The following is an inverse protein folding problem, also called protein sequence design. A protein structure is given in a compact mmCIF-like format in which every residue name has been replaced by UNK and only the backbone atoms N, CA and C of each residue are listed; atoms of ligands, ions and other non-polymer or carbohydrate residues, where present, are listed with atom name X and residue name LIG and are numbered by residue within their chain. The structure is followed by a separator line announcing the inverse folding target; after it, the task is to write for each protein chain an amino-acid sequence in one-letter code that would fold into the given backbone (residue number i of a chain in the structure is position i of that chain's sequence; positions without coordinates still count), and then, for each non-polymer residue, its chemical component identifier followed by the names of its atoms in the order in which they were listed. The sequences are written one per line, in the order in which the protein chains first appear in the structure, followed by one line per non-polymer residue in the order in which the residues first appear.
data_IF_232842819898
#
_entry.id   IF_232842819898
#
_cell.length_a   1.000
_cell.length_b   1.000
_cell.length_c   1.000
_cell.angle_alpha   90.00
_cell.angle_beta   90.00
_cell.angle_gamma   90.00
#
_symmetry.space_group_name_H-M   'P 1'
#
loop_
_entity.id
_entity.type
_entity.pdbx_description
1 polymer ?
2 polymer ?
3 non-polymer ?
4 water ?
#
loop_
_entity_poly.entity_id
_entity_poly.type
_entity_poly.pdbx_seq_one_letter_code
_entity_poly.pdbx_strand_id
2 'polydeoxyribonucleotide' '(DG)(DA)(DA)(DT)(DC)(DC)(DC)(DC)(DT)(DA)(DG)(DC)(DT)(DT)(DT)(DA)(DG)(DC)(DT)(DA)(DT)(DG)(DG)(DG)(DG)(DA)(DG)(DT)(DA)(DT)(DG)(DT)(DC)(DA)(DA)' ?
#
# COMPACT_ATOMS: atom_id res chain seq x y z
N UNK A 8 19.04 3.80 1.25
CA UNK A 8 18.37 4.82 2.06
C UNK A 8 16.98 5.08 1.49
N UNK A 9 16.01 5.30 2.37
CA UNK A 9 14.67 5.52 1.90
C UNK A 9 14.32 7.00 1.85
N UNK A 10 13.99 7.46 0.66
CA UNK A 10 13.59 8.83 0.42
C UNK A 10 12.08 8.84 0.60
N UNK A 11 11.59 9.49 1.65
CA UNK A 11 10.15 9.54 1.84
C UNK A 11 9.57 10.74 1.12
N UNK A 12 8.41 10.56 0.51
CA UNK A 12 7.74 11.64 -0.18
C UNK A 12 6.60 12.09 0.70
N UNK A 13 5.85 13.08 0.25
CA UNK A 13 4.72 13.55 1.03
C UNK A 13 3.77 14.38 0.23
N UNK A 14 2.49 14.20 0.50
CA UNK A 14 1.47 15.02 -0.13
C UNK A 14 1.28 16.09 0.96
N UNK A 15 0.12 16.71 1.06
CA UNK A 15 -0.06 17.73 2.07
C UNK A 15 -0.11 17.20 3.49
N UNK A 16 -0.59 15.98 3.66
CA UNK A 16 -0.77 15.45 4.99
C UNK A 16 -0.08 14.16 5.36
N UNK A 17 0.53 13.48 4.40
CA UNK A 17 1.11 12.19 4.67
C UNK A 17 2.55 12.05 4.18
N UNK A 18 3.42 11.57 5.04
CA UNK A 18 4.81 11.32 4.67
C UNK A 18 4.73 9.85 4.30
N UNK A 19 5.28 9.46 3.16
CA UNK A 19 5.14 8.07 2.77
C UNK A 19 6.16 7.50 1.81
N UNK A 20 6.13 6.19 1.73
CA UNK A 20 6.91 5.39 0.83
C UNK A 20 6.02 4.16 0.67
N UNK A 21 5.26 4.11 -0.42
CA UNK A 21 4.40 2.97 -0.66
C UNK A 21 4.82 2.40 -2.00
N UNK A 22 5.54 1.30 -1.97
CA UNK A 22 6.00 0.65 -3.18
C UNK A 22 5.30 -0.68 -3.36
N UNK A 23 4.81 -0.90 -4.57
CA UNK A 23 4.08 -2.11 -4.85
C UNK A 23 4.64 -2.81 -6.04
N UNK A 24 4.60 -4.13 -5.97
CA UNK A 24 5.04 -4.97 -7.06
C UNK A 24 3.67 -5.36 -7.62
N UNK A 25 3.36 -4.82 -8.80
CA UNK A 25 2.09 -5.04 -9.46
C UNK A 25 2.25 -5.92 -10.67
N UNK A 26 1.38 -6.92 -10.83
CA UNK A 26 1.47 -7.79 -11.99
C UNK A 26 0.08 -8.10 -12.54
N UNK A 27 -0.06 -8.06 -13.85
CA UNK A 27 -1.31 -8.39 -14.47
C UNK A 27 -1.00 -9.02 -15.82
N UNK A 28 -2.00 -9.65 -16.42
CA UNK A 28 -1.79 -10.36 -17.67
C UNK A 28 -2.87 -10.03 -18.67
N UNK A 29 -2.57 -10.21 -19.96
CA UNK A 29 -3.51 -9.97 -21.05
C UNK A 29 -4.69 -10.94 -20.90
N UNK A 30 -5.81 -10.64 -21.53
CA UNK A 30 -6.98 -11.49 -21.46
C UNK A 30 -6.57 -12.86 -22.03
N UNK A 31 -7.08 -13.92 -21.43
CA UNK A 31 -6.75 -15.28 -21.89
C UNK A 31 -5.25 -15.56 -21.86
N UNK A 32 -4.51 -14.79 -21.06
CA UNK A 32 -3.08 -14.95 -20.95
C UNK A 32 -2.37 -15.04 -22.30
N UNK A 33 -2.86 -14.31 -23.29
CA UNK A 33 -2.22 -14.34 -24.61
C UNK A 33 -0.84 -13.72 -24.52
N UNK A 34 0.09 -14.28 -25.27
CA UNK A 34 1.45 -13.78 -25.24
C UNK A 34 1.60 -12.62 -26.21
N UNK A 35 0.77 -11.60 -26.07
CA UNK A 35 0.80 -10.45 -26.95
C UNK A 35 1.68 -9.30 -26.52
N UNK A 36 2.21 -9.33 -25.30
CA UNK A 36 3.08 -8.25 -24.83
C UNK A 36 4.48 -8.41 -25.39
N UNK A 37 4.63 -8.23 -26.69
CA UNK A 37 5.92 -8.36 -27.35
C UNK A 37 6.08 -7.27 -28.39
N UNK A 38 7.27 -7.20 -28.98
CA UNK A 38 7.57 -6.23 -30.01
C UNK A 38 7.15 -4.81 -29.76
N UNK A 39 6.46 -4.24 -30.74
CA UNK A 39 5.98 -2.87 -30.66
C UNK A 39 4.91 -2.75 -29.58
N UNK A 40 4.08 -3.77 -29.44
CA UNK A 40 3.04 -3.77 -28.42
C UNK A 40 3.66 -3.60 -27.04
N UNK A 41 4.78 -4.27 -26.81
CA UNK A 41 5.47 -4.20 -25.53
C UNK A 41 6.10 -2.83 -25.33
N UNK A 42 6.77 -2.32 -26.35
CA UNK A 42 7.42 -1.02 -26.29
C UNK A 42 6.41 0.09 -26.03
N UNK A 43 5.27 0.03 -26.70
CA UNK A 43 4.25 1.03 -26.54
C UNK A 43 3.63 0.91 -25.16
N UNK A 44 3.39 -0.32 -24.71
CA UNK A 44 2.82 -0.54 -23.38
C UNK A 44 3.64 0.16 -22.33
N UNK A 45 4.96 0.01 -22.41
CA UNK A 45 5.82 0.66 -21.44
C UNK A 45 5.81 2.18 -21.53
N UNK A 46 5.73 2.71 -22.75
CA UNK A 46 5.71 4.17 -22.95
C UNK A 46 4.43 4.76 -22.37
N UNK A 47 3.30 4.14 -22.70
CA UNK A 47 2.00 4.57 -22.22
C UNK A 47 1.92 4.59 -20.69
N UNK A 48 2.44 3.54 -20.07
CA UNK A 48 2.41 3.43 -18.62
C UNK A 48 3.30 4.52 -18.02
N UNK A 49 4.45 4.77 -18.65
CA UNK A 49 5.34 5.84 -18.20
C UNK A 49 4.56 7.16 -18.24
N UNK A 50 3.86 7.45 -19.34
CA UNK A 50 3.06 8.67 -19.48
C UNK A 50 2.11 8.78 -18.28
N UNK A 51 1.32 7.72 -18.07
CA UNK A 51 0.34 7.67 -16.99
C UNK A 51 0.99 7.95 -15.63
N UNK A 52 2.12 7.31 -15.38
CA UNK A 52 2.86 7.48 -14.14
C UNK A 52 3.30 8.93 -13.93
N UNK A 53 3.76 9.57 -14.99
CA UNK A 53 4.19 10.96 -14.87
C UNK A 53 2.98 11.82 -14.56
N UNK A 54 1.88 11.60 -15.26
CA UNK A 54 0.66 12.37 -15.04
C UNK A 54 0.05 12.13 -13.67
N UNK A 55 0.25 10.93 -13.14
CA UNK A 55 -0.32 10.56 -11.87
C UNK A 55 0.66 10.63 -10.71
N UNK A 56 1.78 11.31 -10.91
CA UNK A 56 2.80 11.46 -9.87
C UNK A 56 3.22 10.11 -9.30
N UNK A 57 3.24 9.09 -10.16
CA UNK A 57 3.64 7.77 -9.71
C UNK A 57 5.06 7.50 -10.18
N UNK A 58 5.93 7.12 -9.25
CA UNK A 58 7.30 6.80 -9.63
C UNK A 58 7.38 5.32 -10.03
N UNK A 59 7.87 5.09 -11.23
CA UNK A 59 8.03 3.76 -11.74
C UNK A 59 9.47 3.38 -11.48
N UNK A 60 9.68 2.61 -10.42
CA UNK A 60 11.01 2.17 -10.01
C UNK A 60 11.57 1.13 -10.96
N UNK A 61 10.71 0.24 -11.45
CA UNK A 61 11.13 -0.82 -12.35
C UNK A 61 9.89 -1.28 -13.13
N UNK A 62 10.08 -1.76 -14.35
CA UNK A 62 8.95 -2.24 -15.13
C UNK A 62 9.44 -3.10 -16.28
N UNK A 63 9.01 -4.35 -16.31
CA UNK A 63 9.43 -5.27 -17.35
C UNK A 63 8.26 -6.15 -17.70
N UNK A 64 8.17 -6.50 -18.96
CA UNK A 64 7.12 -7.36 -19.47
C UNK A 64 7.74 -8.70 -19.80
N UNK A 65 6.91 -9.73 -19.88
CA UNK A 65 7.43 -11.04 -20.24
C UNK A 65 6.40 -11.81 -21.04
N UNK A 66 6.09 -11.26 -22.21
CA UNK A 66 5.16 -11.85 -23.17
C UNK A 66 3.68 -11.97 -22.79
N UNK A 67 3.39 -12.51 -21.61
CA UNK A 67 2.01 -12.70 -21.20
C UNK A 67 1.66 -12.10 -19.84
N UNK A 68 2.47 -11.16 -19.38
CA UNK A 68 2.23 -10.49 -18.11
C UNK A 68 3.25 -9.37 -17.97
N UNK A 69 2.91 -8.36 -17.18
CA UNK A 69 3.78 -7.23 -16.98
C UNK A 69 4.03 -7.03 -15.49
N UNK A 70 5.29 -6.80 -15.14
CA UNK A 70 5.70 -6.56 -13.76
C UNK A 70 5.98 -5.08 -13.62
N UNK A 71 5.47 -4.46 -12.54
CA UNK A 71 5.73 -3.04 -12.27
C UNK A 71 6.01 -2.82 -10.80
N UNK A 72 7.09 -2.11 -10.50
CA UNK A 72 7.45 -1.76 -9.14
C UNK A 72 7.21 -0.25 -9.16
N UNK A 73 6.20 0.20 -8.42
CA UNK A 73 5.88 1.61 -8.43
C UNK A 73 5.64 2.14 -7.03
N UNK A 74 5.92 3.42 -6.86
CA UNK A 74 5.72 4.09 -5.59
C UNK A 74 4.50 4.96 -5.81
N UNK A 75 3.44 4.71 -5.06
CA UNK A 75 2.20 5.44 -5.25
C UNK A 75 1.67 6.01 -3.94
N UNK A 76 1.20 7.25 -4.01
CA UNK A 76 0.65 7.96 -2.86
C UNK A 76 -0.50 7.11 -2.31
N UNK A 77 -0.44 6.76 -1.02
CA UNK A 77 -1.47 5.95 -0.37
C UNK A 77 -2.87 6.55 -0.45
N UNK A 78 -2.95 7.87 -0.34
CA UNK A 78 -4.23 8.56 -0.41
C UNK A 78 -4.81 8.44 -1.82
N UNK A 79 -3.93 8.57 -2.82
CA UNK A 79 -4.31 8.47 -4.22
C UNK A 79 -4.85 7.07 -4.53
N UNK A 80 -4.15 6.05 -4.02
CA UNK A 80 -4.58 4.67 -4.21
C UNK A 80 -3.90 3.95 -5.36
N UNK A 81 -3.41 2.76 -5.05
CA UNK A 81 -2.73 1.93 -6.01
C UNK A 81 -3.69 1.45 -7.09
N UNK A 82 -4.95 1.24 -6.72
CA UNK A 82 -5.92 0.79 -7.70
C UNK A 82 -6.24 1.87 -8.74
N UNK A 83 -6.07 3.14 -8.36
CA UNK A 83 -6.36 4.20 -9.30
C UNK A 83 -5.27 4.21 -10.37
N UNK A 84 -4.02 3.99 -9.97
CA UNK A 84 -2.94 3.93 -10.94
C UNK A 84 -3.15 2.73 -11.83
N UNK A 85 -3.47 1.59 -11.23
CA UNK A 85 -3.68 0.37 -11.98
C UNK A 85 -4.84 0.52 -12.94
N UNK A 86 -5.89 1.19 -12.50
CA UNK A 86 -7.04 1.38 -13.36
C UNK A 86 -6.67 2.23 -14.58
N UNK A 87 -5.85 3.24 -14.34
CA UNK A 87 -5.46 4.14 -15.39
C UNK A 87 -4.45 3.52 -16.35
N UNK A 88 -3.52 2.75 -15.82
CA UNK A 88 -2.49 2.11 -16.63
C UNK A 88 -3.10 1.05 -17.52
N UNK A 89 -4.03 0.26 -16.99
CA UNK A 89 -4.66 -0.80 -17.77
C UNK A 89 -5.71 -0.26 -18.74
N UNK A 90 -6.59 0.58 -18.22
CA UNK A 90 -7.64 1.16 -19.03
C UNK A 90 -7.09 1.95 -20.18
N UNK A 91 -6.20 2.89 -19.90
CA UNK A 91 -5.64 3.69 -20.98
C UNK A 91 -4.83 2.85 -21.96
N UNK A 92 -3.94 1.99 -21.46
CA UNK A 92 -3.11 1.17 -22.34
C UNK A 92 -4.00 0.30 -23.22
N UNK A 93 -5.12 -0.16 -22.69
CA UNK A 93 -6.01 -0.99 -23.49
C UNK A 93 -6.57 -0.17 -24.63
N UNK A 94 -7.07 1.02 -24.32
CA UNK A 94 -7.64 1.89 -25.33
C UNK A 94 -6.62 2.26 -26.40
N UNK A 95 -5.44 2.69 -25.99
CA UNK A 95 -4.44 3.09 -26.96
C UNK A 95 -3.85 1.93 -27.75
N UNK A 96 -3.51 0.82 -27.08
CA UNK A 96 -2.94 -0.33 -27.78
C UNK A 96 -3.95 -0.95 -28.73
N UNK A 97 -5.23 -0.97 -28.34
CA UNK A 97 -6.24 -1.53 -29.21
C UNK A 97 -6.50 -0.69 -30.46
N UNK A 98 -6.28 0.62 -30.39
CA UNK A 98 -6.43 1.47 -31.57
C UNK A 98 -5.18 1.32 -32.45
N UNK A 99 -4.01 1.21 -31.81
CA UNK A 99 -2.75 1.09 -32.53
C UNK A 99 -2.41 -0.26 -33.14
N UNK A 100 -2.92 -1.35 -32.57
CA UNK A 100 -2.63 -2.67 -33.09
C UNK A 100 -3.94 -3.36 -33.24
N UNK A 101 -4.55 -3.20 -34.41
CA UNK A 101 -5.87 -3.75 -34.66
C UNK A 101 -6.15 -5.18 -34.21
N UNK A 102 -5.15 -6.06 -34.22
CA UNK A 102 -5.37 -7.44 -33.81
C UNK A 102 -5.71 -7.56 -32.34
N UNK A 103 -5.20 -6.64 -31.52
CA UNK A 103 -5.51 -6.67 -30.09
C UNK A 103 -7.00 -6.38 -29.94
N UNK A 104 -7.55 -5.64 -30.88
CA UNK A 104 -8.96 -5.29 -30.88
C UNK A 104 -9.85 -6.35 -31.52
N UNK A 105 -9.40 -6.96 -32.61
CA UNK A 105 -10.23 -7.94 -33.30
C UNK A 105 -10.22 -9.33 -32.71
N UNK A 106 -9.10 -9.74 -32.15
CA UNK A 106 -9.01 -11.09 -31.61
C UNK A 106 -9.25 -11.22 -30.11
N UNK A 107 -9.44 -10.11 -29.42
CA UNK A 107 -9.68 -10.14 -27.98
C UNK A 107 -10.83 -9.22 -27.61
N UNK A 108 -11.69 -9.65 -26.68
CA UNK A 108 -12.81 -8.79 -26.28
C UNK A 108 -12.28 -7.59 -25.51
N UNK A 109 -11.18 -7.79 -24.79
CA UNK A 109 -10.52 -6.74 -24.01
C UNK A 109 -9.01 -7.05 -24.07
N UNK A 110 -8.16 -6.08 -23.79
CA UNK A 110 -6.73 -6.37 -23.80
C UNK A 110 -6.34 -7.09 -22.50
N UNK A 111 -6.86 -6.61 -21.39
CA UNK A 111 -6.54 -7.17 -20.08
C UNK A 111 -7.72 -7.96 -19.48
N UNK A 112 -7.57 -8.35 -18.21
CA UNK A 112 -8.58 -9.06 -17.45
C UNK A 112 -8.93 -8.11 -16.33
N UNK A 113 -9.88 -8.52 -15.49
CA UNK A 113 -10.34 -7.73 -14.34
C UNK A 113 -9.45 -7.97 -13.11
N UNK A 114 -8.44 -8.79 -13.22
CA UNK A 114 -7.63 -9.06 -12.06
C UNK A 114 -6.20 -8.58 -12.16
N UNK A 115 -5.52 -8.60 -11.03
CA UNK A 115 -4.13 -8.21 -10.98
C UNK A 115 -3.55 -8.76 -9.68
N UNK A 116 -2.24 -8.67 -9.56
CA UNK A 116 -1.54 -9.17 -8.40
C UNK A 116 -0.84 -7.98 -7.81
N UNK A 117 -0.90 -7.82 -6.49
CA UNK A 117 -0.28 -6.66 -5.84
C UNK A 117 0.36 -7.07 -4.54
N UNK A 118 1.63 -6.71 -4.35
CA UNK A 118 2.30 -6.99 -3.08
C UNK A 118 3.19 -5.80 -2.73
N UNK A 119 3.22 -5.47 -1.45
CA UNK A 119 3.99 -4.35 -0.98
C UNK A 119 5.43 -4.73 -0.75
N UNK A 120 6.27 -3.71 -0.72
CA UNK A 120 7.68 -3.89 -0.47
C UNK A 120 8.24 -2.57 0.03
N UNK A 121 9.25 -2.64 0.88
CA UNK A 121 9.88 -1.45 1.41
C UNK A 121 11.37 -1.66 1.29
N UNK A 122 12.16 -0.65 1.65
CA UNK A 122 13.60 -0.78 1.56
C UNK A 122 14.03 -1.84 2.56
N UNK A 123 13.37 -1.83 3.71
CA UNK A 123 13.65 -2.78 4.77
C UNK A 123 12.65 -3.93 4.74
N UNK A 124 13.13 -5.16 4.93
CA UNK A 124 12.23 -6.31 4.92
C UNK A 124 11.41 -6.35 6.22
N UNK A 125 10.35 -7.15 6.24
CA UNK A 125 9.47 -7.25 7.40
C UNK A 125 10.12 -7.58 8.73
N UNK A 126 11.10 -8.48 8.71
CA UNK A 126 11.75 -8.85 9.95
C UNK A 126 12.43 -7.64 10.59
N UNK A 127 13.11 -6.85 9.78
CA UNK A 127 13.79 -5.66 10.26
C UNK A 127 12.79 -4.65 10.81
N UNK A 128 11.70 -4.44 10.09
CA UNK A 128 10.69 -3.49 10.57
C UNK A 128 10.03 -3.98 11.87
N UNK A 129 9.88 -5.30 12.01
CA UNK A 129 9.30 -5.85 13.24
C UNK A 129 10.32 -5.69 14.36
N UNK A 130 11.60 -5.87 14.03
CA UNK A 130 12.68 -5.75 14.98
C UNK A 130 12.78 -4.33 15.52
N UNK A 131 12.55 -3.34 14.66
CA UNK A 131 12.61 -1.94 15.07
C UNK A 131 11.51 -1.65 16.08
N UNK A 132 10.30 -2.05 15.74
CA UNK A 132 9.16 -1.85 16.61
C UNK A 132 9.37 -2.57 17.94
N UNK A 133 9.92 -3.78 17.88
CA UNK A 133 10.16 -4.59 19.07
C UNK A 133 11.21 -3.92 19.94
N UNK A 134 12.28 -3.48 19.29
CA UNK A 134 13.39 -2.83 19.96
C UNK A 134 12.94 -1.51 20.61
N UNK A 135 12.11 -0.74 19.92
CA UNK A 135 11.60 0.52 20.47
C UNK A 135 10.41 0.18 21.34
N UNK A 136 10.67 -0.50 22.46
CA UNK A 136 9.63 -0.91 23.39
C UNK A 136 10.29 -1.56 24.59
N UNK B 2 4.31 -14.14 17.91
CA UNK B 2 4.68 -12.88 17.30
C UNK B 2 6.13 -12.87 16.93
N UNK B 3 7.03 -13.18 17.87
CA UNK B 3 8.49 -13.17 17.60
C UNK B 3 8.86 -14.30 16.60
N UNK B 4 8.02 -15.33 16.53
CA UNK B 4 8.27 -16.45 15.63
C UNK B 4 7.28 -16.51 14.46
N UNK B 5 6.52 -15.44 14.28
CA UNK B 5 5.56 -15.36 13.18
C UNK B 5 6.34 -15.33 11.88
N UNK B 6 6.01 -16.22 10.95
CA UNK B 6 6.68 -16.24 9.67
C UNK B 6 6.43 -14.92 8.94
N UNK B 7 7.43 -14.49 8.19
CA UNK B 7 7.34 -13.27 7.41
C UNK B 7 7.09 -13.67 5.98
N UNK B 8 7.01 -14.97 5.74
CA UNK B 8 6.78 -15.49 4.39
C UNK B 8 5.39 -15.07 3.96
N UNK B 9 5.24 -14.72 2.70
CA UNK B 9 3.96 -14.25 2.19
C UNK B 9 2.90 -15.33 2.12
N UNK B 10 1.67 -14.91 2.40
CA UNK B 10 0.51 -15.77 2.30
C UNK B 10 -0.52 -14.86 1.67
N UNK B 11 -0.81 -15.06 0.40
CA UNK B 11 -1.76 -14.24 -0.33
C UNK B 11 -3.21 -14.48 0.01
N UNK B 12 -4.01 -13.46 -0.23
CA UNK B 12 -5.43 -13.56 -0.02
C UNK B 12 -6.05 -12.82 -1.20
N UNK B 13 -7.37 -12.72 -1.25
CA UNK B 13 -7.96 -12.04 -2.40
C UNK B 13 -9.35 -11.53 -2.15
N UNK B 14 -9.72 -10.57 -2.96
CA UNK B 14 -11.06 -10.04 -2.94
C UNK B 14 -11.60 -10.61 -4.25
N UNK B 15 -12.69 -10.08 -4.76
CA UNK B 15 -13.24 -10.61 -5.99
C UNK B 15 -12.37 -10.51 -7.23
N UNK B 16 -11.49 -9.51 -7.28
CA UNK B 16 -10.66 -9.28 -8.47
C UNK B 16 -9.14 -9.19 -8.28
N UNK B 17 -8.66 -9.11 -7.05
CA UNK B 17 -7.25 -8.90 -6.82
C UNK B 17 -6.69 -9.90 -5.85
N UNK B 18 -5.52 -10.45 -6.17
CA UNK B 18 -4.83 -11.38 -5.29
C UNK B 18 -3.77 -10.46 -4.71
N UNK B 19 -3.60 -10.44 -3.39
CA UNK B 19 -2.69 -9.50 -2.80
C UNK B 19 -2.06 -9.87 -1.47
N UNK B 20 -1.11 -9.03 -1.05
CA UNK B 20 -0.42 -9.07 0.22
C UNK B 20 0.16 -7.67 0.34
N UNK B 21 -0.50 -6.83 1.12
CA UNK B 21 -0.05 -5.46 1.27
C UNK B 21 0.05 -5.19 2.75
N UNK B 22 1.27 -5.00 3.23
CA UNK B 22 1.51 -4.76 4.64
C UNK B 22 2.05 -3.35 4.74
N UNK B 23 1.55 -2.60 5.71
CA UNK B 23 1.93 -1.22 5.89
C UNK B 23 2.43 -0.97 7.29
N UNK B 24 3.46 -0.14 7.40
CA UNK B 24 4.00 0.26 8.67
C UNK B 24 3.41 1.68 8.80
N UNK B 25 2.51 1.86 9.75
CA UNK B 25 1.83 3.13 9.94
C UNK B 25 2.25 3.76 11.26
N UNK B 26 2.49 5.06 11.25
CA UNK B 26 2.87 5.72 12.48
C UNK B 26 2.19 7.06 12.50
N UNK B 27 1.71 7.46 13.67
CA UNK B 27 1.07 8.75 13.84
C UNK B 27 1.24 9.14 15.29
N UNK B 28 1.08 10.43 15.58
CA UNK B 28 1.28 10.94 16.92
C UNK B 28 0.13 11.82 17.34
N UNK B 29 0.00 12.05 18.65
CA UNK B 29 -1.04 12.89 19.22
C UNK B 29 -0.76 14.36 18.84
N UNK B 30 -1.74 15.22 19.00
CA UNK B 30 -1.59 16.63 18.70
C UNK B 30 -0.44 17.17 19.57
N UNK B 31 0.39 18.03 18.99
CA UNK B 31 1.53 18.65 19.70
C UNK B 31 2.50 17.62 20.21
N UNK B 32 2.39 16.38 19.72
CA UNK B 32 3.25 15.31 20.17
C UNK B 32 3.18 15.11 21.71
N UNK B 33 2.00 15.31 22.30
CA UNK B 33 1.86 15.14 23.74
C UNK B 33 1.93 13.66 24.12
N UNK B 34 2.56 13.39 25.25
CA UNK B 34 2.73 12.03 25.73
C UNK B 34 1.45 11.55 26.43
N UNK B 35 0.37 11.50 25.67
CA UNK B 35 -0.91 11.11 26.20
C UNK B 35 -1.25 9.66 26.06
N UNK B 36 -0.53 8.91 25.24
CA UNK B 36 -0.84 7.51 25.06
C UNK B 36 -0.19 6.65 26.12
N UNK B 37 -0.67 6.77 27.36
CA UNK B 37 -0.12 5.99 28.48
C UNK B 37 -1.30 5.47 29.31
N UNK B 38 -1.00 4.70 30.34
CA UNK B 38 -2.03 4.17 31.22
C UNK B 38 -3.25 3.61 30.52
N UNK B 39 -4.43 4.01 31.00
CA UNK B 39 -5.68 3.53 30.45
C UNK B 39 -5.89 3.97 28.99
N UNK B 40 -5.54 5.21 28.69
CA UNK B 40 -5.69 5.72 27.33
C UNK B 40 -5.02 4.80 26.32
N UNK B 41 -3.85 4.28 26.67
CA UNK B 41 -3.13 3.38 25.80
C UNK B 41 -3.84 2.03 25.60
N UNK B 42 -4.28 1.41 26.69
CA UNK B 42 -4.98 0.13 26.62
C UNK B 42 -6.27 0.22 25.79
N UNK B 43 -6.98 1.33 25.95
CA UNK B 43 -8.21 1.55 25.23
C UNK B 43 -7.94 1.82 23.76
N UNK B 44 -6.89 2.60 23.47
CA UNK B 44 -6.54 2.92 22.09
C UNK B 44 -6.33 1.65 21.30
N UNK B 45 -5.51 0.74 21.83
CA UNK B 45 -5.26 -0.52 21.16
C UNK B 45 -6.54 -1.36 21.02
N UNK B 46 -7.39 -1.35 22.04
CA UNK B 46 -8.63 -2.11 21.96
C UNK B 46 -9.47 -1.57 20.81
N UNK B 47 -9.62 -0.24 20.78
CA UNK B 47 -10.40 0.43 19.76
C UNK B 47 -9.87 0.11 18.36
N UNK B 48 -8.58 0.28 18.17
CA UNK B 48 -7.99 0.01 16.87
C UNK B 48 -8.22 -1.45 16.48
N UNK B 49 -8.17 -2.35 17.45
CA UNK B 49 -8.43 -3.77 17.18
C UNK B 49 -9.86 -3.96 16.70
N UNK B 50 -10.82 -3.22 17.27
CA UNK B 50 -12.22 -3.31 16.86
C UNK B 50 -12.32 -2.82 15.42
N UNK B 51 -11.66 -1.70 15.15
CA UNK B 51 -11.67 -1.13 13.82
C UNK B 51 -11.11 -2.12 12.82
N UNK B 52 -9.99 -2.73 13.16
CA UNK B 52 -9.33 -3.71 12.30
C UNK B 52 -10.28 -4.84 11.95
N UNK B 53 -10.88 -5.44 12.97
CA UNK B 53 -11.83 -6.54 12.80
C UNK B 53 -12.97 -6.14 11.86
N UNK B 54 -13.53 -4.94 12.07
CA UNK B 54 -14.61 -4.44 11.24
C UNK B 54 -14.19 -4.19 9.79
N UNK B 55 -12.97 -3.72 9.60
CA UNK B 55 -12.47 -3.37 8.27
C UNK B 55 -11.68 -4.48 7.62
N UNK B 56 -11.73 -5.68 8.17
CA UNK B 56 -11.01 -6.81 7.62
C UNK B 56 -9.52 -6.49 7.50
N UNK B 57 -9.02 -5.70 8.43
CA UNK B 57 -7.63 -5.37 8.41
C UNK B 57 -7.01 -6.23 9.51
N UNK B 58 -5.87 -6.81 9.21
CA UNK B 58 -5.17 -7.67 10.14
C UNK B 58 -4.02 -6.91 10.80
N UNK B 59 -4.11 -6.70 12.11
CA UNK B 59 -3.04 -6.01 12.82
C UNK B 59 -1.96 -7.06 13.03
N UNK B 60 -0.84 -6.94 12.33
CA UNK B 60 0.24 -7.88 12.50
C UNK B 60 1.02 -7.48 13.76
N UNK B 61 1.14 -6.17 13.99
CA UNK B 61 1.86 -5.68 15.15
C UNK B 61 1.38 -4.30 15.51
N UNK B 62 1.30 -4.02 16.80
CA UNK B 62 0.88 -2.72 17.25
C UNK B 62 1.46 -2.41 18.62
N UNK B 63 2.22 -1.33 18.69
CA UNK B 63 2.85 -0.90 19.92
C UNK B 63 2.70 0.61 20.05
N UNK B 64 2.30 1.05 21.23
CA UNK B 64 2.15 2.47 21.48
C UNK B 64 3.35 2.85 22.32
N UNK B 65 3.78 4.09 22.23
CA UNK B 65 4.93 4.52 22.98
C UNK B 65 4.81 5.97 23.41
N UNK B 66 3.78 6.26 24.21
CA UNK B 66 3.57 7.60 24.80
C UNK B 66 3.18 8.74 23.87
N UNK B 67 4.06 9.10 22.93
CA UNK B 67 3.75 10.19 22.07
C UNK B 67 3.61 9.75 20.63
N UNK B 68 3.36 8.45 20.41
CA UNK B 68 3.17 7.91 19.06
C UNK B 68 2.82 6.45 19.10
N UNK B 69 2.36 5.91 17.96
CA UNK B 69 1.97 4.51 17.88
C UNK B 69 2.46 3.90 16.58
N UNK B 70 2.90 2.65 16.64
CA UNK B 70 3.37 1.91 15.47
C UNK B 70 2.39 0.77 15.24
N UNK B 71 1.93 0.64 13.99
CA UNK B 71 1.02 -0.42 13.61
C UNK B 71 1.63 -1.02 12.36
N UNK B 72 1.49 -2.32 12.24
CA UNK B 72 1.98 -3.06 11.09
C UNK B 72 0.68 -3.74 10.68
N UNK B 73 0.06 -3.25 9.61
CA UNK B 73 -1.21 -3.77 9.18
C UNK B 73 -1.19 -4.37 7.79
N UNK B 74 -1.98 -5.42 7.66
CA UNK B 74 -2.14 -6.20 6.44
C UNK B 74 -3.48 -5.72 5.92
N UNK B 75 -3.49 -4.96 4.84
CA UNK B 75 -4.72 -4.38 4.32
C UNK B 75 -4.96 -4.65 2.84
N UNK B 76 -6.23 -4.72 2.45
CA UNK B 76 -6.61 -4.94 1.06
C UNK B 76 -6.24 -3.64 0.35
N UNK B 77 -5.40 -3.72 -0.69
CA UNK B 77 -5.06 -2.47 -1.36
C UNK B 77 -6.27 -1.77 -1.99
N UNK B 78 -7.30 -2.51 -2.40
CA UNK B 78 -8.50 -1.90 -2.99
C UNK B 78 -9.26 -1.16 -1.91
N UNK B 79 -9.21 -1.68 -0.69
CA UNK B 79 -9.88 -1.06 0.44
C UNK B 79 -9.25 0.29 0.73
N UNK B 80 -7.92 0.30 0.75
CA UNK B 80 -7.18 1.52 0.99
C UNK B 80 -6.65 1.70 2.39
N UNK B 81 -5.34 1.83 2.52
CA UNK B 81 -4.72 2.03 3.82
C UNK B 81 -5.29 3.29 4.48
N UNK B 82 -5.65 4.30 3.68
CA UNK B 82 -6.21 5.51 4.26
C UNK B 82 -7.56 5.27 4.95
N UNK B 83 -8.38 4.37 4.42
CA UNK B 83 -9.66 4.11 5.08
C UNK B 83 -9.44 3.52 6.46
N UNK B 84 -8.46 2.63 6.59
CA UNK B 84 -8.15 2.05 7.89
C UNK B 84 -7.65 3.14 8.84
N UNK B 85 -6.59 3.85 8.42
CA UNK B 85 -6.00 4.93 9.23
C UNK B 85 -7.01 5.99 9.65
N UNK B 86 -7.80 6.42 8.70
CA UNK B 86 -8.81 7.43 8.91
C UNK B 86 -9.82 6.96 9.97
N UNK B 87 -10.21 5.71 9.90
CA UNK B 87 -11.18 5.16 10.83
C UNK B 87 -10.55 4.91 12.20
N UNK B 88 -9.35 4.34 12.21
CA UNK B 88 -8.68 4.06 13.47
C UNK B 88 -8.44 5.37 14.20
N UNK B 89 -7.87 6.37 13.52
CA UNK B 89 -7.60 7.64 14.18
C UNK B 89 -8.89 8.36 14.57
N UNK B 90 -9.78 8.58 13.59
CA UNK B 90 -11.03 9.25 13.84
C UNK B 90 -11.92 8.62 14.93
N UNK B 91 -12.08 7.30 14.91
CA UNK B 91 -12.93 6.69 15.93
C UNK B 91 -12.24 6.73 17.28
N UNK B 92 -10.95 6.40 17.30
CA UNK B 92 -10.23 6.42 18.56
C UNK B 92 -10.29 7.82 19.16
N UNK B 93 -10.29 8.87 18.33
CA UNK B 93 -10.35 10.25 18.83
C UNK B 93 -11.67 10.49 19.53
N UNK B 94 -12.77 10.31 18.81
CA UNK B 94 -14.10 10.49 19.36
C UNK B 94 -14.32 9.71 20.68
N UNK B 95 -14.05 8.41 20.66
CA UNK B 95 -14.23 7.58 21.84
C UNK B 95 -13.30 7.92 23.01
N UNK B 96 -11.99 8.00 22.75
CA UNK B 96 -11.05 8.31 23.82
C UNK B 96 -11.32 9.69 24.43
N UNK B 97 -11.78 10.61 23.61
CA UNK B 97 -12.08 11.95 24.09
C UNK B 97 -13.40 11.97 24.86
N UNK B 98 -14.23 10.96 24.66
CA UNK B 98 -15.49 10.87 25.40
C UNK B 98 -15.20 10.18 26.73
N UNK B 99 -14.31 9.19 26.69
CA UNK B 99 -13.97 8.42 27.87
C UNK B 99 -12.95 9.06 28.77
N UNK B 100 -12.13 9.94 28.23
CA UNK B 100 -11.09 10.56 29.03
C UNK B 100 -11.18 12.06 28.90
N UNK B 101 -11.85 12.69 29.85
CA UNK B 101 -12.04 14.12 29.81
C UNK B 101 -10.78 14.98 29.65
N UNK B 102 -9.64 14.54 30.18
CA UNK B 102 -8.44 15.35 30.01
C UNK B 102 -7.99 15.47 28.56
N UNK B 103 -8.30 14.47 27.74
CA UNK B 103 -7.95 14.52 26.33
C UNK B 103 -8.88 15.45 25.54
N UNK B 104 -10.06 15.72 26.06
CA UNK B 104 -11.00 16.59 25.37
C UNK B 104 -10.79 18.05 25.73
N UNK B 105 -10.51 18.32 27.00
CA UNK B 105 -10.33 19.68 27.46
C UNK B 105 -8.96 20.31 27.19
N UNK B 106 -7.90 19.52 27.24
CA UNK B 106 -6.56 20.06 27.04
C UNK B 106 -5.99 19.99 25.61
N UNK B 107 -6.75 19.42 24.69
CA UNK B 107 -6.30 19.31 23.32
C UNK B 107 -7.44 19.61 22.35
N UNK B 108 -7.18 20.38 21.30
CA UNK B 108 -8.20 20.71 20.30
C UNK B 108 -8.66 19.45 19.57
N UNK B 109 -7.74 18.50 19.42
CA UNK B 109 -8.01 17.22 18.77
C UNK B 109 -7.05 16.26 19.43
N UNK B 110 -7.29 14.95 19.33
CA UNK B 110 -6.37 13.98 19.91
C UNK B 110 -5.21 13.77 18.96
N UNK B 111 -5.50 13.68 17.66
CA UNK B 111 -4.45 13.45 16.67
C UNK B 111 -4.17 14.67 15.81
N UNK B 112 -3.16 14.56 14.96
CA UNK B 112 -2.82 15.62 14.02
C UNK B 112 -3.44 15.15 12.71
N UNK B 113 -3.25 15.94 11.66
CA UNK B 113 -3.77 15.62 10.34
C UNK B 113 -2.79 14.76 9.55
N UNK B 114 -1.70 14.36 10.18
CA UNK B 114 -0.70 13.60 9.45
C UNK B 114 -0.42 12.24 10.00
N UNK B 115 0.35 11.49 9.23
CA UNK B 115 0.80 10.14 9.58
C UNK B 115 1.91 9.75 8.62
N UNK B 116 2.67 8.73 9.02
CA UNK B 116 3.79 8.19 8.29
C UNK B 116 3.35 6.81 7.81
N UNK B 117 3.52 6.51 6.52
CA UNK B 117 3.11 5.21 5.97
C UNK B 117 4.24 4.65 5.12
N UNK B 118 4.65 3.42 5.43
CA UNK B 118 5.73 2.79 4.69
C UNK B 118 5.34 1.36 4.41
N UNK B 119 5.31 0.98 3.14
CA UNK B 119 4.95 -0.38 2.80
C UNK B 119 6.10 -1.32 3.09
N UNK B 120 5.76 -2.57 3.37
CA UNK B 120 6.77 -3.55 3.65
C UNK B 120 6.36 -4.92 3.11
N UNK B 121 7.36 -5.71 2.75
CA UNK B 121 7.13 -7.05 2.22
C UNK B 121 8.12 -7.98 2.89
N UNK B 122 8.07 -9.25 2.52
CA UNK B 122 8.98 -10.22 3.08
C UNK B 122 10.38 -9.99 2.57
N UNK B 123 10.48 -9.61 1.31
CA UNK B 123 11.76 -9.37 0.69
C UNK B 123 12.11 -7.89 0.69
N UNK B 124 13.40 -7.56 0.59
CA UNK B 124 13.80 -6.15 0.57
C UNK B 124 13.60 -5.61 -0.83
N UNK B 125 13.41 -4.29 -0.92
CA UNK B 125 13.19 -3.60 -2.18
C UNK B 125 14.15 -3.97 -3.30
N UNK B 126 15.44 -4.03 -2.98
CA UNK B 126 16.44 -4.35 -3.99
C UNK B 126 16.28 -5.74 -4.59
N UNK B 127 15.81 -6.70 -3.80
CA UNK B 127 15.62 -8.04 -4.32
C UNK B 127 14.50 -7.99 -5.32
N UNK B 128 13.40 -7.33 -4.96
CA UNK B 128 12.26 -7.23 -5.87
C UNK B 128 12.64 -6.49 -7.14
N UNK B 129 13.40 -5.42 -6.98
CA UNK B 129 13.81 -4.60 -8.11
C UNK B 129 14.63 -5.38 -9.13
N UNK B 130 15.58 -6.19 -8.66
CA UNK B 130 16.39 -6.97 -9.58
C UNK B 130 15.57 -8.09 -10.19
N UNK B 131 14.67 -8.66 -9.40
CA UNK B 131 13.81 -9.72 -9.89
C UNK B 131 12.99 -9.23 -11.08
N UNK B 132 12.46 -8.03 -10.98
CA UNK B 132 11.68 -7.47 -12.07
C UNK B 132 12.63 -7.18 -13.22
N UNK B 133 13.78 -6.62 -12.88
CA UNK B 133 14.78 -6.27 -13.87
C UNK B 133 15.24 -7.46 -14.68
N UNK B 134 15.24 -8.64 -14.08
CA UNK B 134 15.69 -9.82 -14.78
C UNK B 134 14.60 -10.69 -15.40
N UNK B 135 13.48 -10.09 -15.76
CA UNK B 135 12.37 -10.86 -16.33
C UNK B 135 12.67 -11.64 -17.60
N UNK B 136 13.55 -11.12 -18.45
CA UNK B 136 13.87 -11.79 -19.71
C UNK B 136 15.23 -12.49 -19.72
#
# INVERSE_FOLDING_TARGET
GSAMASNAVLYKSNHNVVYSCKYHIVWCPKYRRKVLVGAVEMRLKEIIQEVAKELRVEIIEMQTDKDHIHILADIDPSFGVMKFIKTAKGRSSRILRQEFNHLKTKLPTLWTNSCFISTVGGAPLNVVKQYIENQQNSNRPKQKEKWKSYVDNLQTKAL
GSAMASNAVLYKSNHNVVYSCKYHIVWCPKYRRKVLVGAVEMRLKEIIQEVAKELRVEIIEMQTDKDHIHILADIDPSFGVMKFIKTAKGRSSRILRQEFNHLKTKLPTLWTNSCFISTVGGAPLNVVKQYIENQQNSNRPKQKEKWKSYVDNLQTKAL
#
